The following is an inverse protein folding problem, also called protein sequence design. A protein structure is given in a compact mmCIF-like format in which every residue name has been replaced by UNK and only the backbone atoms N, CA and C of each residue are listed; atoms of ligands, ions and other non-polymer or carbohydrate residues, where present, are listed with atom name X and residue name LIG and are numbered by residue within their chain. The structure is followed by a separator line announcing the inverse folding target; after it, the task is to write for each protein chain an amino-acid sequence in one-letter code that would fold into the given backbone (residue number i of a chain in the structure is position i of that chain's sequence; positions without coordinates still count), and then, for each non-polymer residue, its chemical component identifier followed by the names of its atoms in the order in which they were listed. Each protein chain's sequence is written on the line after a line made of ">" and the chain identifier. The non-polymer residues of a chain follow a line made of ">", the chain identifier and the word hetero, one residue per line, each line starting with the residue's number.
data_IF_036963055703
#
_entry.id   IF_036963055703
#
_cell.length_a   1.000
_cell.length_b   1.000
_cell.length_c   1.000
_cell.angle_alpha   90.00
_cell.angle_beta   90.00
_cell.angle_gamma   90.00
#
_symmetry.space_group_name_H-M   'P 1'
#
loop_
_entity.id
_entity.type
_entity.pdbx_description
1 polymer ?
#
# COMPACT_ATOMS: atom_id res chain seq x y z
N UNK A 1 31.83 11.31 44.95
CA UNK A 1 32.58 9.87 44.00
C UNK A 1 33.58 8.94 44.39
N UNK A 2 33.58 8.22 45.00
CA UNK A 2 34.80 7.39 45.40
C UNK A 2 35.64 6.74 44.28
N UNK A 3 37.05 7.20 44.68
CA UNK A 3 38.20 7.13 43.80
C UNK A 3 38.12 5.16 43.12
N UNK A 4 37.49 4.67 43.71
CA UNK A 4 37.19 3.19 43.02
C UNK A 4 36.30 2.99 41.88
N UNK A 5 35.04 3.91 41.50
CA UNK A 5 34.13 3.77 41.02
C UNK A 5 34.77 4.37 39.32
N UNK A 6 35.83 5.22 39.21
CA UNK A 6 36.76 5.19 38.09
C UNK A 6 37.60 4.33 37.76
N UNK A 7 38.00 3.51 38.71
CA UNK A 7 39.06 2.01 38.27
C UNK A 7 38.27 1.41 37.54
N UNK A 8 37.39 0.88 37.95
CA UNK A 8 36.13 0.14 37.41
C UNK A 8 35.93 0.44 36.04
N UNK A 9 35.33 1.62 35.65
CA UNK A 9 35.12 2.19 34.62
C UNK A 9 36.16 1.96 33.76
N UNK A 10 37.66 1.90 34.23
CA UNK A 10 38.52 2.43 33.15
C UNK A 10 38.99 0.54 32.55
N UNK A 11 38.77 -0.07 33.64
CA UNK A 11 39.12 -1.33 33.10
C UNK A 11 38.33 -1.98 32.38
N UNK A 12 36.90 -1.49 32.56
CA UNK A 12 35.77 -1.69 31.09
C UNK A 12 35.78 -1.35 30.33
N UNK A 13 36.35 -0.16 29.95
CA UNK A 13 36.67 0.50 28.98
C UNK A 13 37.63 -0.03 28.06
N UNK A 14 39.02 -0.68 28.90
CA UNK A 14 40.23 -0.99 28.39
C UNK A 14 39.65 -2.38 27.73
N UNK A 15 39.25 -3.04 28.51
CA UNK A 15 38.58 -4.54 28.23
C UNK A 15 37.96 -4.15 27.07
N UNK A 16 36.75 -3.84 26.49
CA UNK A 16 36.08 -3.52 25.42
C UNK A 16 36.87 -3.13 24.02
N UNK A 17 37.61 -2.08 24.38
CA UNK A 17 38.37 -1.92 23.44
C UNK A 17 39.83 -2.74 22.96
N UNK A 18 40.03 -3.64 24.21
CA UNK A 18 40.87 -4.71 23.49
C UNK A 18 40.20 -5.85 22.89
N UNK A 19 39.09 -5.97 23.41
CA UNK A 19 38.43 -7.04 22.61
C UNK A 19 37.93 -6.83 21.09
N UNK A 20 37.94 -5.43 20.70
CA UNK A 20 37.21 -4.96 19.05
C UNK A 20 38.84 -5.19 18.52
N UNK A 21 40.20 -4.59 19.16
CA UNK A 21 41.21 -4.71 18.19
C UNK A 21 41.77 -6.65 18.11
N UNK A 22 40.66 -7.25 18.88
CA UNK A 22 41.31 -9.10 19.00
C UNK A 22 40.46 -9.66 17.67
N UNK A 23 39.55 -8.91 17.37
CA UNK A 23 38.21 -9.61 15.77
C UNK A 23 38.44 -8.70 14.90
N UNK A 24 39.24 -7.77 15.21
CA UNK A 24 38.54 -6.89 13.87
C UNK A 24 40.30 -7.46 12.59
N UNK A 25 41.18 -8.46 12.93
CA UNK A 25 41.62 -9.17 11.98
C UNK A 25 40.96 -10.33 11.14
N UNK A 26 40.03 -10.97 11.97
CA UNK A 26 39.13 -11.97 11.36
C UNK A 26 38.53 -11.64 10.61
N UNK A 27 37.42 -10.60 11.11
CA UNK A 27 36.54 -9.72 9.65
C UNK A 27 37.35 -9.68 8.63
N UNK A 28 38.20 -8.97 8.57
CA UNK A 28 38.56 -8.38 7.21
C UNK A 28 39.65 -9.80 6.38
N UNK A 29 39.92 -10.69 7.17
CA UNK A 29 40.75 -12.02 6.50
C UNK A 29 39.51 -12.59 5.81
N UNK A 30 37.96 -12.78 6.37
CA UNK A 30 37.02 -13.47 5.62
C UNK A 30 36.64 -12.56 4.57
N UNK A 31 36.78 -10.75 4.83
CA UNK A 31 36.38 -10.28 3.36
C UNK A 31 37.03 -10.49 2.83
N UNK A 32 38.46 -10.39 2.60
CA UNK A 32 39.54 -11.11 1.63
C UNK A 32 39.32 -12.17 0.70
N UNK A 33 38.82 -13.28 1.96
CA UNK A 33 38.90 -14.98 0.88
C UNK A 33 37.61 -14.94 0.08
N UNK A 34 36.74 -13.58 0.24
CA UNK A 34 35.64 -13.83 -0.42
C UNK A 34 35.47 -13.26 -1.82
N UNK A 35 36.70 -12.04 -1.99
CA UNK A 35 36.95 -11.47 -2.78
C UNK A 35 37.58 -12.10 -4.49
N UNK A 36 38.60 -12.87 -3.74
CA UNK A 36 39.56 -13.42 -4.34
C UNK A 36 38.91 -15.19 -5.22
N UNK A 37 37.75 -15.28 -4.97
CA UNK A 37 37.16 -16.73 -5.39
C UNK A 37 36.40 -16.46 -7.00
N UNK A 38 36.46 -15.68 -7.19
CA UNK A 38 35.86 -15.48 -8.85
C UNK A 38 36.39 -15.02 -9.69
N UNK A 39 36.59 -15.73 -10.74
CA UNK A 39 38.48 -15.23 -11.70
C UNK A 39 36.72 -15.36 -13.09
N UNK A 40 36.69 -13.97 -13.60
CA UNK A 40 36.18 -13.57 -14.51
C UNK A 40 36.47 -14.57 -16.26
N UNK A 41 35.93 -15.49 -16.47
CA UNK A 41 36.24 -16.48 -17.46
C UNK A 41 35.59 -14.91 -18.74
N UNK A 42 36.38 -14.53 -19.64
CA UNK A 42 36.46 -13.94 -21.05
C UNK A 42 36.50 -15.30 -21.77
N UNK A 43 35.14 -15.58 -22.53
CA UNK A 43 35.30 -15.52 -23.73
C UNK A 43 34.12 -15.85 -24.51
N UNK A 44 33.13 -15.67 -25.31
CA UNK A 44 34.04 -15.52 -26.66
C UNK A 44 32.10 -14.70 -27.54
N UNK A 45 32.75 -14.15 -28.71
CA UNK A 45 32.05 -14.20 -29.89
C UNK A 45 31.20 -15.12 -30.03
N UNK A 46 29.82 -14.97 -30.39
CA UNK A 46 29.31 -15.83 -31.24
C UNK A 46 28.20 -15.20 -31.71
N UNK A 47 27.72 -14.52 -33.04
CA UNK A 47 27.34 -13.81 -33.88
C UNK A 47 26.24 -14.42 -34.36
N UNK A 48 24.76 -14.23 -34.06
CA UNK A 48 23.73 -15.05 -34.64
C UNK A 48 22.82 -15.10 -34.20
N UNK A 49 22.11 -14.23 -35.50
CA UNK A 49 20.57 -14.19 -36.00
C UNK A 49 19.66 -13.90 -35.09
N UNK A 50 18.91 -12.49 -34.57
CA UNK A 50 17.51 -12.62 -34.91
C UNK A 50 16.73 -13.22 -35.45
N UNK A 51 15.45 -13.16 -34.99
CA UNK A 51 14.20 -14.18 -35.50
C UNK A 51 13.38 -12.85 -35.89
N UNK A 52 12.96 -12.95 -36.62
CA UNK A 52 11.73 -11.70 -37.05
C UNK A 52 10.92 -11.55 -36.55
N UNK A 53 10.34 -10.49 -36.15
CA UNK A 53 9.12 -9.64 -35.91
C UNK A 53 8.02 -10.67 -36.74
N UNK A 54 7.50 -11.56 -36.02
CA UNK A 54 5.77 -11.63 -35.92
C UNK A 54 4.84 -11.01 -36.15
N UNK A 55 4.23 -10.63 -37.26
CA UNK A 55 3.13 -9.75 -37.58
C UNK A 55 1.66 -10.17 -36.90
N UNK A 56 1.31 -9.10 -35.87
CA UNK A 56 -0.47 -9.57 -35.42
C UNK A 56 -1.33 -9.83 -36.61
N UNK A 57 -1.81 -10.39 -36.34
CA UNK A 57 -3.36 -10.90 -37.51
C UNK A 57 -4.34 -9.33 -37.35
N UNK A 58 -4.27 -9.03 -38.55
CA UNK A 58 -5.37 -7.67 -38.80
C UNK A 58 -6.56 -8.02 -38.86
N UNK A 59 -7.75 -7.91 -37.81
CA UNK A 59 -8.87 -7.73 -37.36
C UNK A 59 -9.66 -7.58 -38.63
N UNK A 60 -10.40 -8.60 -39.48
CA UNK A 60 -11.58 -8.31 -40.64
C UNK A 60 -12.84 -7.37 -39.62
N UNK A 61 -13.61 -6.81 -40.61
CA UNK A 61 -14.32 -5.86 -39.95
C UNK A 61 -15.64 -7.12 -40.45
N UNK A 62 -16.78 -6.96 -39.51
CA UNK A 62 -17.89 -7.97 -39.76
C UNK A 62 -18.86 -6.97 -40.88
N UNK A 63 -19.36 -7.64 -42.15
CA UNK A 63 -20.33 -7.54 -42.63
C UNK A 63 -21.35 -7.03 -42.35
N UNK A 64 -21.96 -5.28 -42.76
CA UNK A 64 -23.32 -4.59 -42.24
C UNK A 64 -24.61 -5.27 -43.47
N UNK A 65 -25.19 -5.64 -42.06
CA UNK A 65 -26.46 -6.18 -42.92
C UNK A 65 -27.26 -5.01 -43.18
N UNK A 66 -27.74 -4.63 -45.14
CA UNK A 66 -28.35 -4.21 -45.04
C UNK A 66 -29.70 -3.87 -45.06
N UNK A 67 -31.10 -3.62 -44.45
CA UNK A 67 -31.97 -3.57 -44.58
C UNK A 67 -33.14 -3.42 -45.71
N UNK A 68 -33.60 -3.56 -46.71
CA UNK A 68 -34.38 -3.95 -47.96
C UNK A 68 -35.43 -3.12 -47.16
N UNK A 69 -36.27 -2.10 -47.76
CA UNK A 69 -37.44 -1.67 -47.36
C UNK A 69 -38.20 -2.64 -48.49
N UNK A 70 -39.64 -3.33 -48.28
CA UNK A 70 -40.03 -3.79 -49.26
C UNK A 70 -41.73 -3.07 -48.80
N UNK A 71 -42.04 -2.39 -50.37
CA UNK A 71 -43.65 -1.37 -50.49
C UNK A 71 -44.25 -2.84 -50.28
N UNK A 72 -45.61 -2.72 -49.66
CA UNK A 72 -46.72 -3.16 -49.76
C UNK A 72 -47.70 -2.16 -49.42
N UNK A 73 -48.53 -1.67 -50.14
CA UNK A 73 -49.80 -1.08 -49.73
C UNK A 73 -50.54 -1.92 -49.94
N UNK A 74 -51.42 -2.07 -48.71
CA UNK A 74 -52.93 -2.56 -48.60
C UNK A 74 -53.81 -1.90 -47.69
N UNK A 75 -55.20 -1.46 -48.58
CA UNK A 75 -56.01 -0.30 -47.74
C UNK A 75 -56.98 -1.14 -47.11
N UNK A 76 -57.11 -1.12 -45.81
CA UNK A 76 -57.58 -1.48 -44.82
C UNK A 76 -58.27 -0.89 -44.32
N UNK A 77 -59.82 -0.80 -43.92
CA UNK A 77 -60.78 -0.13 -43.46
C UNK A 77 -60.36 0.43 -41.65
N UNK A 78 -60.22 1.48 -41.62
CA UNK A 78 -59.57 1.72 -40.18
C UNK A 78 -61.10 1.85 -39.03
N UNK A 79 -61.54 0.58 -38.14
CA UNK A 79 -62.42 1.01 -37.03
C UNK A 79 -61.90 2.07 -36.02
N UNK A 80 -62.48 3.05 -36.01
CA UNK A 80 -61.97 3.82 -34.84
C UNK A 80 -62.54 3.07 -33.19
N UNK A 81 -61.75 2.97 -32.85
CA UNK A 81 -61.90 2.29 -30.97
C UNK A 81 -62.06 3.44 -30.48
N UNK A 82 -62.84 4.08 -29.87
CA UNK A 82 -62.95 5.28 -28.69
C UNK A 82 -62.44 4.92 -27.77
N UNK A 83 -61.66 4.63 -27.26
CA UNK A 83 -61.39 4.29 -26.00
C UNK A 83 -61.27 5.43 -24.89
N UNK A 84 -61.85 5.15 -23.71
CA UNK A 84 -62.00 6.14 -22.74
C UNK A 84 -60.60 6.31 -21.97
N UNK A 85 -60.39 7.91 -21.69
CA UNK A 85 -59.06 8.38 -20.67
C UNK A 85 -59.06 6.93 -19.70
N UNK A 86 -57.56 6.79 -19.53
CA UNK A 86 -57.48 6.33 -17.86
C UNK A 86 -57.78 6.93 -16.85
N UNK A 87 -57.97 6.29 -15.69
CA UNK A 87 -58.37 7.43 -14.68
C UNK A 87 -57.20 7.72 -14.11
N UNK A 88 -57.07 9.07 -13.57
CA UNK A 88 -56.03 9.86 -13.00
C UNK A 88 -55.21 8.93 -11.89
N UNK A 89 -53.84 8.41 -12.18
CA UNK A 89 -53.34 8.20 -11.21
C UNK A 89 -53.64 8.67 -9.80
N UNK A 90 -53.23 7.08 -8.32
CA UNK A 90 -53.31 7.64 -7.23
C UNK A 90 -52.29 8.99 -6.40
N UNK A 91 -52.62 10.09 -6.15
CA UNK A 91 -52.10 10.88 -5.37
C UNK A 91 -51.03 10.49 -4.71
N UNK A 92 -49.87 10.09 -5.34
CA UNK A 92 -48.55 9.66 -4.76
C UNK A 92 -48.17 10.46 -3.15
N UNK A 93 -48.37 10.14 -1.91
CA UNK A 93 -47.92 11.13 -0.81
C UNK A 93 -46.41 11.48 -1.34
N UNK A 94 -46.46 12.35 -1.13
CA UNK A 94 -44.99 13.05 -0.89
C UNK A 94 -43.97 12.20 0.43
N UNK A 95 -43.11 11.36 0.09
CA UNK A 95 -42.19 10.93 1.14
C UNK A 95 -42.00 12.07 1.74
N UNK A 96 -42.29 11.29 3.36
CA UNK A 96 -41.83 12.41 4.75
C UNK A 96 -40.29 12.68 4.13
N UNK A 97 -39.83 13.95 4.34
CA UNK A 97 -38.79 14.02 4.48
C UNK A 97 -38.28 13.47 5.78
N UNK A 98 -37.49 12.44 5.60
CA UNK A 98 -36.28 11.49 6.61
C UNK A 98 -35.55 13.00 7.23
N UNK A 99 -35.46 13.25 8.52
CA UNK A 99 -34.97 13.97 8.78
C UNK A 99 -33.28 13.50 8.95
N UNK A 100 -32.29 14.45 8.42
CA UNK A 100 -31.04 14.28 8.32
C UNK A 100 -30.28 13.34 9.95
N UNK A 101 -30.20 12.39 9.14
CA UNK A 101 -29.23 11.22 10.46
C UNK A 101 -28.20 12.08 10.66
N UNK A 102 -27.90 12.95 11.56
CA UNK A 102 -26.72 12.88 11.93
C UNK A 102 -25.88 12.13 12.47
N UNK A 103 -24.57 11.57 11.25
CA UNK A 103 -22.97 10.92 11.76
C UNK A 103 -23.08 11.24 12.74
N UNK A 104 -22.94 9.76 13.54
CA UNK A 104 -22.23 9.62 15.01
C UNK A 104 -21.20 10.31 14.96
N UNK A 105 -21.51 11.48 15.87
CA UNK A 105 -20.13 12.00 16.01
C UNK A 105 -18.87 11.17 17.19
N UNK A 106 -18.05 10.94 16.13
CA UNK A 106 -16.40 10.38 15.97
C UNK A 106 -15.72 10.32 17.81
N UNK A 107 -15.71 9.86 18.47
CA UNK A 107 -15.19 10.09 19.98
C UNK A 107 -13.78 10.72 19.94
N UNK A 108 -13.78 11.78 20.97
CA UNK A 108 -12.31 12.58 20.65
C UNK A 108 -10.55 11.50 20.68
N UNK A 109 -11.57 10.76 21.67
CA UNK A 109 -9.62 9.67 21.07
C UNK A 109 -10.39 7.94 21.28
N UNK A 110 -9.45 7.52 20.42
CA UNK A 110 -10.15 5.85 20.84
C UNK A 110 -8.39 5.73 20.19
N UNK A 111 -8.35 4.17 21.44
CA UNK A 111 -7.29 3.04 20.64
C UNK A 111 -8.00 1.59 20.81
N UNK A 112 -6.94 1.14 19.80
CA UNK A 112 -6.97 -0.91 19.84
C UNK A 112 -6.21 -0.60 20.77
N UNK A 113 -6.54 -2.40 21.10
CA UNK A 113 -5.91 -2.92 22.29
C UNK A 113 -5.88 -4.46 21.18
N UNK A 114 -4.40 -5.26 21.99
CA UNK A 114 -4.16 -6.28 21.22
C UNK A 114 -3.88 -6.67 20.21
N UNK A 115 -3.44 -5.59 19.37
CA UNK A 115 -2.12 -5.46 18.81
C UNK A 115 -0.92 -5.51 18.82
N UNK A 116 -0.20 -6.37 17.81
CA UNK A 116 1.03 -7.02 18.25
C UNK A 116 1.89 -6.62 16.57
N UNK A 117 2.89 -6.94 16.97
CA UNK A 117 3.69 -6.39 15.52
C UNK A 117 5.24 -7.21 15.92
N UNK A 118 6.08 -7.40 14.53
CA UNK A 118 7.53 -8.40 14.75
C UNK A 118 8.12 -7.47 14.28
N UNK A 119 9.75 -7.29 14.31
CA UNK A 119 10.36 -6.84 13.47
C UNK A 119 10.68 -7.42 11.77
N UNK A 120 10.79 -6.53 11.07
CA UNK A 120 10.76 -6.91 9.68
C UNK A 120 12.07 -7.60 9.48
N UNK A 121 11.76 -8.74 8.39
CA UNK A 121 13.22 -9.74 8.02
C UNK A 121 14.14 -9.16 7.34
N UNK A 122 13.95 -8.69 6.42
CA UNK A 122 14.46 -7.45 5.34
C UNK A 122 14.53 -5.82 5.35
N UNK A 123 15.55 -5.29 4.63
CA UNK A 123 15.42 -3.85 5.13
C UNK A 123 14.66 -2.93 4.35
N UNK A 124 13.62 -3.36 3.37
CA UNK A 124 12.18 -3.22 2.67
C UNK A 124 10.91 -4.16 2.74
N UNK A 125 10.92 -4.44 3.45
CA UNK A 125 9.54 -5.26 3.74
C UNK A 125 8.87 -4.85 4.73
N UNK A 126 8.96 -3.61 5.16
CA UNK A 126 7.73 -2.59 6.07
C UNK A 126 5.94 -2.89 5.71
N UNK A 127 6.03 -3.31 4.16
CA UNK A 127 4.69 -3.55 3.61
C UNK A 127 4.02 -5.32 3.60
N UNK A 128 4.72 -5.47 3.54
CA UNK A 128 4.71 -7.13 4.13
C UNK A 128 4.90 -7.75 5.41
N UNK A 129 5.33 -7.09 6.38
CA UNK A 129 5.90 -6.98 7.73
C UNK A 129 4.21 -6.43 8.14
N UNK A 130 3.89 -5.08 7.74
CA UNK A 130 2.63 -4.52 8.02
C UNK A 130 1.32 -5.54 7.69
N UNK A 131 1.10 -5.93 6.84
CA UNK A 131 0.23 -6.62 6.18
C UNK A 131 0.17 -7.96 7.13
N UNK A 132 1.55 -8.57 7.33
CA UNK A 132 1.50 -9.62 7.99
C UNK A 132 0.88 -9.36 9.69
N UNK A 133 1.17 -8.22 9.89
CA UNK A 133 0.44 -8.43 11.81
C UNK A 133 -0.68 -7.74 11.66
N UNK A 134 -1.13 -6.69 10.42
CA UNK A 134 -2.50 -6.75 10.52
C UNK A 134 -3.81 -7.71 10.17
N UNK A 135 -2.69 -8.53 9.35
CA UNK A 135 -3.81 -9.53 9.26
C UNK A 135 -3.88 -10.75 10.46
N UNK A 136 -2.64 -10.52 11.01
CA UNK A 136 -3.04 -11.74 12.32
C UNK A 136 -3.54 -10.71 13.27
N UNK A 137 -3.78 -9.88 13.76
CA UNK A 137 -4.90 -9.29 14.32
C UNK A 137 -6.60 -9.47 14.18
N UNK A 138 -6.73 -9.79 12.42
CA UNK A 138 -8.16 -10.34 12.61
C UNK A 138 -7.72 -11.89 12.23
N UNK A 139 -6.87 -12.71 12.57
CA UNK A 139 -7.41 -14.20 13.19
C UNK A 139 -6.19 -14.73 11.75
N UNK A 140 -6.13 -14.06 10.65
CA UNK A 140 -5.39 -14.56 9.48
C UNK A 140 -3.59 -15.03 9.97
N UNK A 141 -2.84 -15.66 10.04
CA UNK A 141 -1.58 -16.16 9.86
C UNK A 141 -1.03 -15.80 8.39
N UNK A 142 -0.21 -14.81 8.14
CA UNK A 142 0.60 -14.70 6.97
C UNK A 142 2.23 -14.62 7.58
N UNK A 143 3.24 -15.38 6.93
CA UNK A 143 4.14 -15.18 6.89
C UNK A 143 4.89 -14.14 5.80
N UNK A 144 5.60 -13.34 6.49
CA UNK A 144 5.93 -11.81 6.09
C UNK A 144 6.73 -12.58 4.37
N UNK A 145 7.84 -13.69 4.74
CA UNK A 145 8.32 -13.94 3.53
C UNK A 145 7.90 -14.55 2.23
N UNK A 146 6.90 -15.29 2.65
CA UNK A 146 6.34 -15.91 1.59
C UNK A 146 5.19 -14.73 0.77
N UNK A 147 4.63 -13.76 1.94
CA UNK A 147 3.55 -11.98 1.32
C UNK A 147 4.65 -11.85 0.45
N UNK A 148 5.95 -11.29 0.76
CA UNK A 148 6.65 -10.96 -0.56
C UNK A 148 6.89 -10.88 -1.62
N UNK A 149 7.29 -12.50 -1.41
CA UNK A 149 7.54 -12.99 -2.70
C UNK A 149 6.46 -13.10 -3.50
N UNK A 150 5.03 -13.35 -3.21
CA UNK A 150 4.03 -13.47 -3.80
C UNK A 150 3.32 -12.14 -4.33
N UNK A 151 4.33 -10.69 -3.88
CA UNK A 151 3.92 -9.31 -4.93
C UNK A 151 4.46 -9.38 -5.65
N UNK A 152 3.76 -8.98 -7.00
CA UNK A 152 4.34 -8.35 -8.28
C UNK A 152 5.17 -7.61 -8.16
N UNK A 153 6.18 -8.07 -9.30
CA UNK A 153 7.37 -6.97 -9.20
C UNK A 153 7.35 -6.25 -10.57
N UNK A 154 7.42 -4.56 -10.55
CA UNK A 154 7.09 -3.48 -11.25
C UNK A 154 8.15 -2.39 -10.98
N UNK A 155 8.34 -1.45 -11.86
CA UNK A 155 9.00 -0.04 -11.47
C UNK A 155 8.48 0.62 -11.47
N UNK A 156 7.33 0.05 -11.62
CA UNK A 156 5.83 1.13 -10.88
C UNK A 156 5.01 0.62 -9.22
N UNK A 157 5.19 1.42 -8.17
CA UNK A 157 4.95 0.75 -7.12
C UNK A 157 3.45 0.55 -6.76
N UNK A 158 2.53 1.41 -7.76
CA UNK A 158 1.41 1.37 -7.85
C UNK A 158 0.51 -0.35 -8.33
N UNK A 159 1.58 -0.81 -8.92
CA UNK A 159 1.55 -2.27 -9.61
C UNK A 159 2.60 -3.16 -8.66
N UNK A 160 3.59 -3.09 -8.44
CA UNK A 160 3.90 -3.74 -7.72
C UNK A 160 4.94 -3.36 -6.93
N UNK A 161 5.94 -4.92 -6.67
CA UNK A 161 7.52 -4.08 -5.36
C UNK A 161 8.71 -3.74 -6.39
N UNK A 162 9.27 -2.68 -6.02
CA UNK A 162 10.16 -1.82 -7.07
C UNK A 162 11.33 -2.13 -6.32
N UNK A 163 12.25 -2.94 -7.00
CA UNK A 163 13.97 -3.18 -6.29
C UNK A 163 13.99 -4.35 -5.64
N UNK A 164 15.38 -4.27 -5.05
CA UNK A 164 15.47 -5.53 -4.21
C UNK A 164 15.55 -4.95 -2.86
N UNK A 165 14.52 -6.02 -2.25
CA UNK A 165 14.10 -5.67 -0.71
C UNK A 165 15.47 -5.79 0.53
N UNK A 166 16.42 -5.91 0.12
CA UNK A 166 17.61 -5.85 1.03
C UNK A 166 18.50 -4.84 0.34
N UNK A 167 17.81 -3.53 -0.92
CA UNK A 167 18.46 -2.45 -0.99
C UNK A 167 18.68 -1.70 -0.16
N UNK A 168 19.31 -0.62 0.36
CA UNK A 168 19.59 0.48 0.72
C UNK A 168 18.01 1.24 0.96
N UNK A 169 17.85 1.76 1.89
CA UNK A 169 16.40 1.95 2.39
C UNK A 169 16.69 3.83 2.39
N UNK A 170 15.40 4.63 1.91
CA UNK A 170 15.61 5.99 1.29
C UNK A 170 15.73 6.23 0.00
N UNK A 171 15.73 5.07 -1.14
CA UNK A 171 16.24 5.47 -2.68
C UNK A 171 14.61 5.79 -2.87
N UNK A 172 14.51 6.16 -4.31
CA UNK A 172 13.28 6.06 -5.21
C UNK A 172 13.35 4.86 -6.08
N UNK A 173 11.89 4.96 -6.92
CA UNK A 173 12.21 4.06 -8.16
C UNK A 173 12.99 5.06 -9.60
N UNK A 174 13.76 3.93 -10.12
CA UNK A 174 13.64 2.72 -10.47
C UNK A 174 14.79 2.23 -9.68
N UNK A 175 15.21 2.44 -8.61
CA UNK A 175 16.01 1.73 -7.40
C UNK A 175 15.20 0.94 -6.58
N UNK A 176 15.83 0.61 -5.39
CA UNK A 176 15.10 -0.39 -4.33
C UNK A 176 14.23 0.74 -3.63
N UNK A 177 12.79 0.21 -3.62
CA UNK A 177 11.95 1.58 -3.17
C UNK A 177 10.93 0.48 -1.47
N UNK A 178 10.16 -0.07 -2.71
CA UNK A 178 9.14 -1.07 -1.84
C UNK A 178 7.72 -0.88 -2.94
N UNK A 179 6.50 -0.74 -2.19
CA UNK A 179 5.29 -1.34 -2.88
C UNK A 179 4.03 -0.35 -2.34
N UNK A 180 3.31 0.34 -2.95
CA UNK A 180 2.59 1.17 -2.39
C UNK A 180 0.71 0.16 -2.17
N UNK A 181 -0.07 0.65 -1.55
CA UNK A 181 -1.32 0.18 -0.92
C UNK A 181 -2.00 -0.69 -1.82
N UNK A 182 -2.27 -0.89 -3.29
CA UNK A 182 -3.05 -1.24 -4.05
C UNK A 182 -2.49 -3.01 -4.28
N UNK A 183 -1.68 -3.19 -4.65
CA UNK A 183 -0.53 -5.21 -4.94
C UNK A 183 -0.83 -5.50 -3.15
N UNK A 184 -0.53 -4.65 -2.34
CA UNK A 184 -0.61 -5.30 -1.06
C UNK A 184 -1.94 -5.67 -0.56
N UNK A 185 -3.17 -4.85 -0.93
CA UNK A 185 -4.47 -4.79 -0.84
C UNK A 185 -5.27 -6.19 -1.39
N UNK A 186 -4.92 -6.03 -2.65
CA UNK A 186 -5.06 -6.72 -3.65
C UNK A 186 -5.07 -8.82 -2.95
N UNK A 187 -3.15 -8.63 -2.46
CA UNK A 187 -2.87 -9.72 -1.97
C UNK A 187 -3.38 -10.32 -1.01
N UNK A 188 -3.90 -9.27 0.28
CA UNK A 188 -4.27 -9.61 1.18
C UNK A 188 -5.87 -9.99 1.24
N UNK A 189 -6.63 -9.76 0.06
CA UNK A 189 -7.79 -10.26 -0.73
C UNK A 189 -7.87 -11.60 -1.02
N UNK A 190 -6.64 -12.13 -1.64
CA UNK A 190 -6.20 -13.51 -1.76
C UNK A 190 -5.78 -14.61 -0.48
N UNK A 191 -5.79 -13.99 0.48
CA UNK A 191 -5.61 -14.68 1.86
C UNK A 191 -7.04 -14.59 2.86
N UNK A 192 -7.59 -13.79 1.81
CA UNK A 192 -9.36 -13.94 2.64
C UNK A 192 -9.80 -13.38 3.55
N UNK A 193 -8.74 -11.83 3.51
CA UNK A 193 -9.33 -11.03 4.38
C UNK A 193 -9.93 -9.66 3.71
N UNK A 194 -11.19 -8.79 3.93
CA UNK A 194 -11.85 -7.81 3.52
C UNK A 194 -11.09 -6.05 3.11
N UNK A 195 -9.51 -6.10 2.38
CA UNK A 195 -8.92 -5.31 2.74
C UNK A 195 -9.38 -4.86 1.07
N UNK A 196 -8.91 -3.04 1.88
CA UNK A 196 -9.34 -2.25 0.30
C UNK A 196 -7.94 -1.20 0.35
N UNK A 197 -7.49 -1.11 -0.80
CA UNK A 197 -6.68 0.43 -0.67
C UNK A 197 -7.26 1.33 -1.02
N UNK A 198 -6.78 2.53 -0.54
CA UNK A 198 -7.25 4.17 -0.62
C UNK A 198 -5.85 4.94 -0.96
N UNK A 199 -6.33 6.24 -1.78
CA UNK A 199 -5.60 7.26 -2.00
C UNK A 199 -6.26 8.46 -1.39
N UNK A 200 -5.99 9.29 -0.84
CA UNK A 200 -7.03 10.80 -0.40
C UNK A 200 -7.57 10.45 0.31
N UNK A 201 -7.83 9.73 1.76
CA UNK A 201 -8.40 9.78 2.55
C UNK A 201 -8.13 10.88 3.77
N UNK A 202 -9.31 11.00 4.79
CA UNK A 202 -9.28 12.20 5.58
C UNK A 202 -8.79 11.80 6.65
N UNK A 203 -8.31 12.59 7.69
CA UNK A 203 -8.15 12.36 9.46
C UNK A 203 -9.69 11.70 10.04
N UNK A 204 -10.51 12.20 9.50
CA UNK A 204 -11.92 11.73 9.95
C UNK A 204 -12.19 10.45 9.22
N UNK A 205 -11.87 9.67 8.36
CA UNK A 205 -12.20 8.56 8.16
C UNK A 205 -10.84 7.39 8.63
N UNK A 206 -9.81 7.93 9.12
CA UNK A 206 -8.46 7.13 9.66
C UNK A 206 -9.49 6.86 11.45
N UNK A 207 -10.15 8.12 11.99
CA UNK A 207 -10.64 8.02 13.16
C UNK A 207 -12.00 7.28 13.50
N UNK A 208 -12.74 7.17 12.17
CA UNK A 208 -13.67 6.70 12.03
C UNK A 208 -13.69 4.64 11.76
N UNK A 209 -12.40 4.02 11.34
CA UNK A 209 -11.89 2.76 11.31
C UNK A 209 -11.21 2.45 12.76
N UNK A 210 -11.09 3.66 13.32
CA UNK A 210 -10.25 3.46 14.89
C UNK A 210 -10.85 3.04 15.71
N UNK A 211 -12.39 4.08 16.19
CA UNK A 211 -13.07 4.12 16.85
C UNK A 211 -14.39 3.06 16.29
N UNK A 212 -13.89 2.30 14.87
CA UNK A 212 -14.88 0.81 15.00
C UNK A 212 -13.69 -0.12 15.32
N UNK A 213 -12.66 -0.07 16.54
CA UNK A 213 -11.71 -1.21 16.42
C UNK A 213 -10.94 -2.03 15.33
N UNK A 214 -10.66 -1.33 14.08
CA UNK A 214 -10.05 -1.61 12.66
C UNK A 214 -8.66 -0.80 12.73
N UNK A 215 -7.75 -1.64 12.70
CA UNK A 215 -6.53 -0.63 12.65
C UNK A 215 -6.52 -0.63 11.28
N UNK A 216 -5.56 0.49 10.61
CA UNK A 216 -5.09 1.14 9.16
C UNK A 216 -3.81 1.00 8.68
N UNK A 217 -3.11 0.22 8.08
CA UNK A 217 -2.25 0.32 7.16
C UNK A 217 -2.06 1.58 6.44
N UNK A 218 -1.15 2.56 6.73
CA UNK A 218 -0.73 4.05 6.35
C UNK A 218 0.30 4.13 5.89
N UNK A 219 1.00 4.46 4.61
CA UNK A 219 1.92 4.77 3.94
C UNK A 219 2.70 6.29 4.46
N UNK A 220 4.05 6.35 5.52
CA UNK A 220 4.03 7.70 5.65
C UNK A 220 5.90 7.42 4.99
N UNK A 221 6.41 8.41 5.70
CA UNK A 221 7.80 8.71 5.35
C UNK A 221 8.72 8.67 6.65
N UNK A 222 9.67 8.18 6.28
CA UNK A 222 10.71 7.75 7.96
C UNK A 222 9.62 6.66 8.70
N UNK A 223 10.47 6.97 10.01
CA UNK A 223 9.27 7.03 11.23
C UNK A 223 8.29 7.76 11.41
N UNK A 224 7.68 8.15 10.51
CA UNK A 224 6.58 9.32 10.54
C UNK A 224 6.99 10.80 10.95
N UNK A 225 8.03 10.82 9.57
CA UNK A 225 8.96 12.34 9.83
C UNK A 225 8.02 13.04 8.84
N UNK A 226 8.33 14.49 8.10
CA UNK A 226 8.02 15.43 7.56
C UNK A 226 9.01 15.02 6.30
N UNK A 227 8.35 14.60 4.90
CA UNK A 227 9.07 14.22 3.42
C UNK A 227 8.70 15.34 2.42
N UNK A 228 9.16 14.86 1.44
CA UNK A 228 8.92 15.58 -0.16
C UNK A 228 8.24 14.25 -1.17
N UNK A 229 7.00 14.90 -1.73
CA UNK A 229 6.62 13.94 -2.76
C UNK A 229 7.71 14.36 -3.86
N UNK A 230 7.65 13.37 -4.50
CA UNK A 230 8.09 13.45 -5.99
C UNK A 230 7.61 12.75 -6.73
N UNK A 231 7.24 13.33 -8.00
CA UNK A 231 6.55 12.88 -9.22
C UNK A 231 7.58 11.38 -9.75
N UNK A 232 7.37 10.59 -10.16
CA UNK A 232 8.15 9.40 -11.02
C UNK A 232 7.01 8.63 -11.75
N UNK A 233 7.39 9.09 -13.29
CA UNK A 233 7.00 8.13 -14.03
C UNK A 233 7.48 6.67 -14.75
N UNK A 234 6.87 5.87 -14.27
CA UNK A 234 7.47 4.40 -14.94
C UNK A 234 8.09 4.43 -16.27
N UNK A 235 8.25 3.23 -17.03
CA UNK A 235 9.23 2.39 -17.82
C UNK A 235 7.43 2.50 -18.91
N UNK A 236 6.10 2.58 -18.40
CA UNK A 236 4.69 2.18 -19.09
C UNK A 236 4.47 3.31 -19.27
N UNK A 237 4.92 4.76 -19.06
CA UNK A 237 4.54 6.00 -18.74
C UNK A 237 3.01 6.55 -17.74
N UNK A 238 3.07 5.78 -17.09
CA UNK A 238 1.98 6.33 -16.14
C UNK A 238 3.12 6.56 -15.10
N UNK A 239 2.52 7.93 -14.75
CA UNK A 239 3.16 8.57 -13.48
C UNK A 239 2.38 8.16 -12.16
N UNK A 240 3.29 8.40 -10.52
CA UNK A 240 2.80 8.01 -9.66
C UNK A 240 3.61 8.60 -8.73
N UNK A 241 3.05 9.10 -7.29
CA UNK A 241 3.97 9.95 -5.91
C UNK A 241 4.49 9.34 -5.70
N UNK A 242 5.98 9.27 -5.47
CA UNK A 242 7.08 8.70 -4.40
C UNK A 242 7.33 9.52 -3.55
N UNK A 243 8.50 9.31 -2.33
CA UNK A 243 8.88 9.91 -1.66
C UNK A 243 10.37 8.94 -1.17
N UNK A 244 11.55 9.53 -0.70
CA UNK A 244 12.31 9.08 -0.14
C UNK A 244 12.06 8.39 0.84
N UNK A 245 12.62 7.41 1.86
CA UNK A 245 12.33 6.78 2.82
C UNK A 245 10.54 6.54 3.27
N UNK A 246 9.92 6.21 2.18
CA UNK A 246 8.83 5.84 2.32
C UNK A 246 8.67 4.44 3.06
N UNK A 247 7.77 4.35 3.93
CA UNK A 247 7.40 3.27 5.13
C UNK A 247 5.98 2.95 5.30
N UNK A 248 5.89 2.15 5.73
CA UNK A 248 4.93 1.60 6.01
C UNK A 248 4.65 1.68 8.18
N UNK A 249 3.27 2.01 8.75
CA UNK A 249 3.25 1.43 9.86
C UNK A 249 1.38 1.33 10.55
N UNK A 250 1.11 0.87 11.08
CA UNK A 250 -0.46 0.67 11.27
C UNK A 250 -0.57 1.41 12.18
N UNK A 251 -2.17 2.60 11.93
CA UNK A 251 -2.34 3.27 12.78
C UNK A 251 -3.71 2.54 14.23
N UNK A 252 -3.55 2.61 15.28
CA UNK A 252 -3.91 1.97 16.24
C UNK A 252 -4.64 2.85 17.16
N UNK A 253 -4.42 4.42 17.43
CA UNK A 253 -5.01 5.11 17.94
C UNK A 253 -4.93 6.50 17.38
N UNK A 254 -5.57 7.39 18.37
CA UNK A 254 -5.58 8.91 18.24
C UNK A 254 -6.26 9.55 19.20
N UNK A 255 -5.63 10.73 19.31
CA UNK A 255 -6.37 11.93 20.25
C UNK A 255 -6.44 12.92 19.75
N UNK A 256 -6.91 14.05 20.11
CA UNK A 256 -6.82 15.59 19.62
C UNK A 256 -5.91 16.20 19.18
N UNK A 257 -4.70 15.41 19.39
CA UNK A 257 -3.38 15.94 19.23
C UNK A 257 -2.19 14.94 19.24
N UNK A 258 -2.63 13.78 18.90
CA UNK A 258 -1.67 12.65 18.41
C UNK A 258 -2.29 11.27 18.20
N UNK A 259 -1.47 10.33 17.41
CA UNK A 259 -1.48 9.45 16.78
C UNK A 259 -0.69 7.94 17.83
N UNK A 260 -1.13 7.27 17.60
CA UNK A 260 -0.72 6.03 18.35
C UNK A 260 -0.16 4.56 17.44
N UNK A 261 0.86 4.62 17.17
CA UNK A 261 1.53 4.02 15.84
C UNK A 261 1.92 2.38 15.92
N UNK A 262 1.72 1.46 15.04
CA UNK A 262 2.50 0.24 15.55
C UNK A 262 3.49 -0.03 14.53
N UNK A 263 4.85 -0.10 14.20
CA UNK A 263 5.98 -0.25 13.58
C UNK A 263 6.64 -1.00 13.83
N UNK A 264 6.69 -2.06 12.97
CA UNK A 264 7.62 -3.62 13.26
C UNK A 264 7.38 -3.86 15.18
N UNK A 265 8.00 -4.22 15.93
CA UNK A 265 7.79 -4.46 16.92
C UNK A 265 7.79 -3.61 17.71
N UNK A 266 7.67 -2.33 17.42
CA UNK A 266 7.35 -0.95 18.80
C UNK A 266 5.98 -0.38 18.52
N UNK A 267 5.29 0.02 19.51
CA UNK A 267 4.12 1.03 19.36
C UNK A 267 4.62 2.61 20.02
N UNK A 268 4.20 3.67 19.08
CA UNK A 268 4.56 4.77 19.86
C UNK A 268 3.85 5.79 19.21
N UNK A 269 4.02 7.26 19.77
CA UNK A 269 2.65 7.93 19.50
C UNK A 269 4.04 9.33 18.76
N UNK A 270 2.55 9.72 17.75
CA UNK A 270 3.42 10.97 17.01
C UNK A 270 1.74 12.13 16.87
N UNK A 271 2.90 13.89 16.90
CA UNK A 271 1.62 14.69 17.22
C UNK A 271 0.95 13.94 15.81
N UNK A 272 -0.17 14.64 15.71
CA UNK A 272 -1.50 14.76 14.30
C UNK A 272 -0.92 15.32 13.93
N UNK A 273 -0.29 16.53 13.84
CA UNK A 273 -0.08 17.80 12.96
C UNK A 273 1.11 16.59 11.92
N UNK A 274 2.68 15.94 12.57
CA UNK A 274 3.42 15.56 12.29
C UNK A 274 3.15 14.05 11.18
N UNK A 275 2.14 13.75 11.80
CA UNK A 275 1.36 12.39 11.32
C UNK A 275 0.88 12.92 9.96
N UNK A 276 -0.18 13.48 10.21
CA UNK A 276 -0.74 14.17 8.78
C UNK A 276 -0.15 14.62 7.47
N UNK A 277 1.16 15.37 7.88
CA UNK A 277 1.78 16.03 7.18
C UNK A 277 3.03 14.47 6.36
N UNK A 278 3.83 13.71 7.18
CA UNK A 278 3.68 12.56 6.62
C UNK A 278 3.09 11.65 6.10
N UNK A 279 1.95 11.58 6.13
CA UNK A 279 1.00 10.83 5.43
C UNK A 279 0.43 11.57 4.06
N UNK A 280 0.17 13.15 4.17
CA UNK A 280 0.27 13.48 2.87
C UNK A 280 1.09 13.57 1.70
N UNK A 281 2.42 13.30 2.19
CA UNK A 281 3.05 13.23 1.07
C UNK A 281 3.29 11.80 0.29
N UNK A 282 2.46 10.82 0.62
CA UNK A 282 2.04 9.63 0.06
C UNK A 282 0.97 9.67 -0.87
N UNK A 283 -0.10 10.93 -1.14
CA UNK A 283 -1.33 11.11 -1.54
C UNK A 283 -2.29 10.29 -0.31
N UNK A 284 -1.77 10.81 1.14
CA UNK A 284 -3.13 9.83 2.26
C UNK A 284 -3.47 8.42 1.81
N UNK A 285 -2.35 7.85 1.66
CA UNK A 285 -2.29 6.16 1.21
C UNK A 285 -2.58 5.40 2.55
N UNK A 286 -3.69 4.59 2.27
CA UNK A 286 -3.91 3.49 3.36
C UNK A 286 -4.61 1.95 2.60
N UNK A 287 -4.49 0.96 3.46
CA UNK A 287 -5.33 -0.27 3.61
C UNK A 287 -6.01 -0.05 4.89
N UNK A 288 -7.41 -0.85 4.67
CA UNK A 288 -8.70 -0.19 5.64
C UNK A 288 -9.19 -1.91 5.64
N UNK A 289 -9.91 -2.33 6.42
CA UNK A 289 -10.79 -3.36 6.49
C UNK A 289 -12.23 -3.07 6.24
N UNK A 290 -12.64 -3.58 5.22
CA UNK A 290 -13.72 -3.18 4.52
C UNK A 290 -14.09 -1.94 4.25
N UNK A 291 -15.39 -1.47 3.09
CA UNK A 291 -15.19 -0.07 2.43
C UNK A 291 -15.30 1.01 3.41
N UNK A 292 -15.14 1.61 2.90
CA UNK A 292 -14.85 3.31 3.93
C UNK A 292 -16.46 3.83 2.97
N UNK A 293 -17.56 4.24 3.45
CA UNK A 293 -18.27 5.48 2.80
C UNK A 293 -17.74 6.28 2.69
N UNK A 294 -18.13 7.08 1.35
CA UNK A 294 -18.02 8.50 1.15
C UNK A 294 -19.73 9.20 1.14
N UNK A 295 -19.92 9.94 2.15
CA UNK A 295 -21.04 10.89 2.03
C UNK A 295 -20.94 11.46 0.23
N UNK A 296 -22.44 11.04 -0.52
CA UNK A 296 -22.63 11.20 -1.93
C UNK A 296 -22.56 13.36 -1.22
N UNK A 297 -21.85 13.93 -2.59
CA UNK A 297 -21.53 15.16 -2.59
C UNK A 297 -22.73 15.76 -2.82
#
# INVERSE_FOLDING_TARGET
>A
MRTWQWGVLLVLVLANVGLVAAFAPLVFADLRASAEAHPLSARGDDRAASPALAQAPTATPAPTAAITAGDGADAGSVTTIVIPPPPPPPAVSSPATSAPVSDPELPAEAKITGIGGRKQQYALSCEARSAADWAAFFGFAIDEDEFLHRLPVSDNPDFGFVGDVNGQWGQTPPIAYGVHAGPVAFLLRRYGLNAHAYKGLTGDHLRAQIAAGKPVIVWVVGHVERGKAVEYTAADGRTTIVARYEHTVILVGYTAEAVTLLDGSKIYTRSLSVFLDSWAVLGNMAITRGLIHFPNP
#
